data_IF_057942116055
#
_entry.id   IF_057942116055
#
_cell.length_a   1.000
_cell.length_b   1.000
_cell.length_c   1.000
_cell.angle_alpha   90.00
_cell.angle_beta   90.00
_cell.angle_gamma   90.00
#
_symmetry.space_group_name_H-M   'P 1'
#
loop_
_entity.id
_entity.type
_entity.pdbx_description
1 polymer ?
#
# COMPACT_ATOMS: atom_id res chain seq x y z
N UNK A 1 -43.58 -31.14 -49.69
CA UNK A 1 -43.08 -31.29 -48.22
C UNK A 1 -41.45 -30.82 -48.64
N UNK A 2 -41.72 -29.35 -47.66
CA UNK A 2 -40.51 -29.18 -47.55
C UNK A 2 -39.52 -29.78 -46.07
N UNK A 3 -38.35 -30.21 -46.25
CA UNK A 3 -37.30 -30.33 -45.18
C UNK A 3 -36.68 -28.60 -45.07
N UNK A 4 -37.10 -27.90 -43.67
CA UNK A 4 -36.39 -26.89 -43.64
C UNK A 4 -35.13 -27.20 -42.87
N UNK A 5 -33.92 -27.11 -43.27
CA UNK A 5 -32.72 -27.71 -42.40
C UNK A 5 -32.29 -26.75 -41.34
N UNK A 6 -32.36 -25.98 -40.36
CA UNK A 6 -31.74 -25.55 -39.51
C UNK A 6 -30.65 -25.30 -39.16
N UNK A 7 -29.54 -24.72 -39.27
CA UNK A 7 -28.32 -24.77 -38.83
C UNK A 7 -27.91 -23.81 -37.30
N UNK A 8 -27.45 -24.72 -36.71
CA UNK A 8 -27.27 -24.64 -35.09
C UNK A 8 -26.32 -23.59 -35.39
N UNK A 9 -25.96 -22.45 -35.25
CA UNK A 9 -25.14 -21.34 -34.81
C UNK A 9 -24.45 -21.82 -33.70
N UNK A 10 -23.53 -22.55 -33.37
CA UNK A 10 -22.95 -22.25 -32.37
C UNK A 10 -22.16 -21.23 -31.62
N UNK A 11 -22.47 -20.27 -30.40
CA UNK A 11 -22.08 -19.17 -30.22
C UNK A 11 -20.62 -19.23 -29.10
N UNK A 12 -19.26 -19.45 -29.89
CA UNK A 12 -18.10 -19.47 -28.82
C UNK A 12 -17.87 -18.28 -28.39
N UNK A 13 -18.40 -18.58 -26.88
CA UNK A 13 -18.14 -17.60 -26.08
C UNK A 13 -16.61 -18.01 -25.18
N UNK A 14 -15.96 -16.78 -25.79
CA UNK A 14 -14.73 -16.24 -25.62
C UNK A 14 -15.00 -16.24 -24.20
N UNK A 15 -14.54 -17.08 -23.24
CA UNK A 15 -14.10 -16.61 -22.02
C UNK A 15 -12.70 -15.89 -22.05
N UNK A 16 -12.82 -14.49 -21.61
CA UNK A 16 -11.67 -13.73 -21.27
C UNK A 16 -11.12 -14.39 -19.93
N UNK A 17 -9.95 -15.43 -20.31
CA UNK A 17 -8.79 -14.99 -19.04
C UNK A 17 -8.60 -13.67 -17.85
N UNK A 18 -9.77 -13.44 -17.31
CA UNK A 18 -9.12 -12.91 -16.40
C UNK A 18 -7.85 -12.98 -15.64
N UNK A 19 -6.63 -12.52 -16.02
CA UNK A 19 -5.36 -13.01 -15.29
C UNK A 19 -5.73 -12.09 -14.23
N UNK A 20 -5.65 -13.82 -12.96
CA UNK A 20 -5.57 -12.40 -11.69
C UNK A 20 -4.61 -12.02 -10.97
N UNK A 21 -5.34 -10.39 -10.62
CA UNK A 21 -4.48 -9.33 -10.42
C UNK A 21 -3.79 -10.12 -9.37
N UNK A 22 -2.11 -9.38 -9.72
CA UNK A 22 -1.28 -9.75 -8.86
C UNK A 22 -1.10 -9.53 -7.32
N UNK A 23 -0.72 -9.95 -6.28
CA UNK A 23 -0.63 -9.98 -5.13
C UNK A 23 0.22 -10.23 -3.78
N UNK A 24 0.60 -9.92 -3.09
CA UNK A 24 1.95 -10.31 -2.50
C UNK A 24 1.28 -11.75 -1.27
N UNK A 25 1.91 -12.90 -0.47
CA UNK A 25 1.61 -13.75 -0.34
C UNK A 25 2.19 -13.77 1.11
N UNK A 26 1.09 -14.19 1.71
CA UNK A 26 1.59 -14.30 3.54
C UNK A 26 3.32 -14.78 3.39
N UNK A 27 3.86 -13.56 4.27
CA UNK A 27 5.15 -14.67 4.21
C UNK A 27 6.33 -13.58 3.28
N UNK A 28 5.50 -13.32 2.31
CA UNK A 28 6.53 -12.22 1.43
C UNK A 28 7.60 -11.89 1.34
N UNK A 29 8.94 -11.62 1.30
CA UNK A 29 9.93 -10.82 1.60
C UNK A 29 9.60 -9.92 0.42
N UNK A 30 9.85 -8.67 1.45
CA UNK A 30 10.34 -7.09 0.31
C UNK A 30 10.68 -5.92 1.13
N UNK A 31 10.79 -5.09 0.36
CA UNK A 31 11.50 -3.74 0.70
C UNK A 31 10.61 -2.55 0.56
N UNK A 32 10.94 -1.85 1.53
CA UNK A 32 10.07 -0.18 1.09
C UNK A 32 11.19 0.65 1.17
N UNK A 33 11.05 1.78 -0.01
CA UNK A 33 12.04 2.88 -0.51
C UNK A 33 11.30 4.11 -1.02
N UNK A 34 10.64 5.51 -0.11
CA UNK A 34 9.79 5.73 -0.40
C UNK A 34 11.02 7.46 -0.35
N UNK A 35 12.06 7.55 -0.02
CA UNK A 35 13.09 8.47 0.23
C UNK A 35 14.45 7.86 -0.74
N UNK A 36 14.88 8.65 -1.67
CA UNK A 36 16.06 8.40 -2.22
C UNK A 36 17.03 9.25 -1.74
N UNK A 37 17.68 8.83 -0.93
CA UNK A 37 19.05 10.22 -0.55
C UNK A 37 19.63 10.78 -1.74
N UNK A 38 18.77 12.13 -1.31
CA UNK A 38 18.80 13.44 -2.46
C UNK A 38 20.98 13.44 -2.92
N UNK A 39 22.05 12.92 -1.90
CA UNK A 39 22.95 12.78 -2.08
C UNK A 39 23.64 11.78 -2.87
N UNK A 40 23.03 10.91 -2.83
CA UNK A 40 23.51 9.40 -4.06
C UNK A 40 22.77 9.52 -5.05
N UNK A 41 21.93 9.77 -5.31
CA UNK A 41 20.97 9.78 -6.85
C UNK A 41 20.86 8.42 -6.94
N UNK A 42 21.27 7.66 -6.08
CA UNK A 42 21.54 5.73 -6.21
C UNK A 42 20.20 5.45 -6.87
N UNK A 43 20.34 4.36 -7.91
CA UNK A 43 19.58 3.42 -8.17
C UNK A 43 19.38 3.10 -6.72
N UNK A 44 17.80 2.51 -6.42
CA UNK A 44 17.25 1.17 -5.67
C UNK A 44 18.06 0.36 -5.52
N UNK A 45 18.44 -0.18 -4.74
CA UNK A 45 19.69 -1.11 -4.40
C UNK A 45 18.15 -2.74 -4.16
N UNK A 46 18.91 -3.36 -5.31
CA UNK A 46 18.30 -5.24 -5.27
C UNK A 46 18.78 -5.57 -4.30
N UNK A 47 18.24 -6.12 -3.56
CA UNK A 47 18.63 -7.20 -2.69
C UNK A 47 18.41 -8.77 -2.74
N UNK A 48 18.77 -9.81 -3.07
CA UNK A 48 19.13 -10.76 -3.74
C UNK A 48 18.00 -11.82 -3.70
N UNK A 49 17.16 -11.52 -2.14
CA UNK A 49 15.86 -12.40 -2.12
C UNK A 49 14.68 -11.97 -1.98
N UNK A 50 14.88 -10.11 -2.67
CA UNK A 50 13.43 -9.70 -2.60
C UNK A 50 12.92 -9.40 -3.58
N UNK A 51 11.80 -9.73 -4.35
CA UNK A 51 10.87 -9.34 -5.00
C UNK A 51 9.89 -8.19 -4.86
N UNK A 52 9.63 -8.05 -4.01
CA UNK A 52 8.71 -6.90 -4.14
C UNK A 52 9.34 -5.46 -3.20
N UNK A 53 8.63 -4.30 -4.04
CA UNK A 53 9.23 -3.31 -3.68
C UNK A 53 8.33 -2.18 -3.57
N UNK A 54 8.06 -1.58 -2.23
CA UNK A 54 7.35 -0.06 -2.41
C UNK A 54 8.06 1.09 -2.62
N UNK A 55 7.50 1.35 -4.06
CA UNK A 55 8.71 2.97 -4.06
C UNK A 55 7.35 4.40 -4.40
N UNK A 56 7.73 5.30 -3.79
CA UNK A 56 7.39 6.42 -4.29
C UNK A 56 7.03 6.51 -5.97
N UNK A 57 5.48 6.69 -5.93
CA UNK A 57 5.20 7.15 -7.35
C UNK A 57 5.49 7.73 -8.05
N UNK A 58 5.89 9.53 -7.17
CA UNK A 58 6.39 10.55 -8.18
C UNK A 58 7.68 10.28 -8.37
N UNK A 59 8.58 10.15 -7.41
CA UNK A 59 10.23 10.40 -6.88
C UNK A 59 10.77 9.62 -8.10
N UNK A 60 10.17 8.32 -8.98
CA UNK A 60 10.83 7.26 -9.28
C UNK A 60 10.40 7.60 -11.11
N UNK A 61 11.61 7.64 -12.17
CA UNK A 61 11.00 7.15 -13.21
C UNK A 61 10.40 6.12 -13.97
N UNK A 62 9.87 6.36 -14.96
CA UNK A 62 8.70 5.12 -15.87
C UNK A 62 10.01 4.07 -16.17
N UNK A 63 11.55 4.35 -16.98
CA UNK A 63 12.53 3.34 -16.70
C UNK A 63 12.85 3.01 -15.63
N UNK A 64 13.19 3.34 -14.48
CA UNK A 64 12.89 2.38 -12.99
C UNK A 64 12.66 1.79 -12.84
N UNK A 65 11.08 1.86 -12.99
CA UNK A 65 9.94 0.50 -12.80
C UNK A 65 10.34 -0.48 -14.18
N UNK A 66 10.53 0.21 -15.22
CA UNK A 66 10.67 -0.70 -16.34
C UNK A 66 11.97 -1.69 -16.44
N UNK A 67 13.19 -1.00 -15.35
CA UNK A 67 13.96 -2.02 -15.47
C UNK A 67 13.66 -2.85 -14.37
N UNK A 68 13.16 -2.53 -13.43
CA UNK A 68 12.90 -3.49 -11.57
C UNK A 68 12.03 -4.74 -12.28
N UNK A 69 11.11 -4.27 -13.12
CA UNK A 69 10.05 -5.23 -13.78
C UNK A 69 11.03 -6.34 -14.06
N UNK A 70 11.75 -6.19 -15.27
CA UNK A 70 12.84 -6.79 -16.32
C UNK A 70 13.41 -7.56 -15.32
N UNK A 71 14.04 -7.24 -14.31
CA UNK A 71 14.63 -7.87 -13.40
C UNK A 71 13.89 -8.85 -12.39
N UNK A 72 12.60 -9.19 -13.01
CA UNK A 72 11.06 -9.72 -12.13
C UNK A 72 10.48 -9.54 -10.84
N UNK A 73 11.19 -8.23 -10.80
CA UNK A 73 10.11 -7.36 -9.31
C UNK A 73 9.09 -7.17 -9.48
N UNK A 74 8.07 -7.18 -8.77
CA UNK A 74 6.96 -6.60 -8.43
C UNK A 74 6.98 -5.32 -7.88
N UNK A 75 5.76 -4.09 -8.03
CA UNK A 75 5.94 -2.96 -7.71
C UNK A 75 4.50 -2.71 -7.33
N UNK A 76 4.79 -2.47 -5.58
CA UNK A 76 4.05 -1.41 -5.20
C UNK A 76 4.10 -0.16 -5.32
N UNK A 77 3.16 0.82 -5.79
CA UNK A 77 3.63 2.46 -5.73
C UNK A 77 2.33 3.03 -4.61
N UNK A 78 3.64 3.55 -3.97
CA UNK A 78 2.72 4.27 -2.75
C UNK A 78 2.60 6.46 -3.31
N UNK A 79 1.79 6.48 -2.49
CA UNK A 79 1.58 7.41 -2.69
C UNK A 79 0.58 8.10 -2.18
N UNK A 80 0.42 9.50 -1.09
CA UNK A 80 -0.34 9.87 -0.23
C UNK A 80 -1.47 10.11 -0.90
N UNK A 81 -2.58 10.04 -0.37
CA UNK A 81 -4.03 9.77 -0.93
C UNK A 81 -4.91 10.75 0.18
N UNK A 82 -4.51 10.47 1.60
CA UNK A 82 -5.34 11.22 2.39
C UNK A 82 -4.93 12.64 2.65
N UNK A 83 -3.83 12.81 2.00
CA UNK A 83 -3.39 14.19 2.79
C UNK A 83 -2.55 15.25 1.26
N UNK A 84 -2.80 16.12 1.64
CA UNK A 84 -1.78 17.39 0.21
C UNK A 84 -0.43 17.06 0.20
N UNK A 85 0.55 17.24 -0.32
CA UNK A 85 1.69 17.46 -0.48
C UNK A 85 2.58 18.59 -0.99
N UNK A 86 2.89 19.69 -0.54
CA UNK A 86 3.12 20.78 -1.30
C UNK A 86 4.16 21.00 -2.43
N UNK A 87 4.89 19.59 -2.17
CA UNK A 87 6.12 19.59 -3.41
C UNK A 87 5.50 18.72 -4.48
N UNK A 88 4.37 18.00 -4.53
CA UNK A 88 4.35 17.58 -5.58
C UNK A 88 3.70 18.15 -6.67
N UNK A 89 4.11 17.71 -8.13
CA UNK A 89 3.52 17.91 -9.11
C UNK A 89 2.03 18.31 -9.48
N UNK A 90 1.24 17.93 -8.75
CA UNK A 90 -0.02 17.94 -9.18
C UNK A 90 -0.89 18.80 -8.09
N UNK A 91 -0.21 19.24 -6.91
CA UNK A 91 -0.40 20.46 -6.08
C UNK A 91 -1.43 21.64 -6.19
N UNK A 92 -1.21 22.11 -7.29
CA UNK A 92 -2.45 23.53 -7.91
C UNK A 92 -3.67 22.64 -8.35
N UNK A 93 -3.83 21.32 -9.02
CA UNK A 93 -5.28 21.00 -9.38
C UNK A 93 -6.14 21.03 -7.47
N UNK A 94 -5.28 20.84 -6.66
CA UNK A 94 -6.78 20.89 -5.23
C UNK A 94 -7.08 22.25 -5.03
N UNK A 95 -8.17 22.03 -4.43
CA UNK A 95 -8.50 23.27 -4.32
C UNK A 95 -8.92 23.63 -2.78
N UNK A 96 -8.72 25.30 -2.42
CA UNK A 96 -8.49 25.14 -0.82
C UNK A 96 -9.79 24.73 -0.08
N UNK A 97 -10.73 24.33 -0.80
CA UNK A 97 -11.91 23.53 0.37
C UNK A 97 -11.75 22.23 0.20
N UNK A 98 -10.84 21.73 -0.09
CA UNK A 98 -10.04 20.07 -0.35
C UNK A 98 -9.55 20.08 0.82
N UNK A 99 -8.82 20.89 1.49
CA UNK A 99 -7.67 21.14 2.55
C UNK A 99 -7.79 21.16 4.20
N UNK A 100 -7.89 20.65 4.46
CA UNK A 100 -7.99 20.59 6.20
C UNK A 100 -6.80 20.74 6.78
N UNK A 101 -6.76 20.47 7.99
CA UNK A 101 -5.61 20.79 9.06
C UNK A 101 -4.10 20.36 8.56
N UNK A 102 -2.72 20.85 8.87
CA UNK A 102 -1.54 20.46 8.78
C UNK A 102 -1.41 19.29 9.48
N UNK A 103 -0.62 17.95 9.44
CA UNK A 103 -0.63 16.94 9.67
C UNK A 103 0.62 16.69 10.72
N UNK A 104 0.49 16.62 11.75
CA UNK A 104 1.35 16.38 13.10
C UNK A 104 2.75 16.06 12.47
N UNK A 105 3.82 16.39 12.56
CA UNK A 105 5.21 15.99 12.47
C UNK A 105 5.07 16.30 11.13
N UNK A 106 4.58 16.42 10.16
CA UNK A 106 4.83 16.38 8.53
C UNK A 106 4.91 17.64 7.77
N UNK A 107 5.45 18.76 8.06
CA UNK A 107 5.79 19.79 6.96
C UNK A 107 5.45 20.36 5.89
N UNK A 108 4.54 20.88 5.65
CA UNK A 108 4.16 20.90 3.96
C UNK A 108 2.59 20.10 3.70
N UNK A 109 2.67 19.19 4.45
CA UNK A 109 1.53 18.02 4.29
C UNK A 109 -0.14 18.60 4.99
N UNK A 110 -0.89 18.76 4.34
CA UNK A 110 -2.58 18.97 5.06
C UNK A 110 -3.40 17.49 4.70
N UNK A 111 -4.18 17.55 5.51
CA UNK A 111 -5.14 16.34 5.46
C UNK A 111 -6.16 16.81 4.07
N UNK A 112 -6.54 16.23 3.85
CA UNK A 112 -7.50 15.91 2.50
C UNK A 112 -9.04 15.58 2.90
N UNK A 113 -10.33 16.29 2.17
CA UNK A 113 -11.46 16.22 1.95
C UNK A 113 -11.92 15.08 1.36
N UNK A 114 -11.88 13.31 1.86
CA UNK A 114 -11.66 12.26 0.80
C UNK A 114 -13.15 12.10 -0.08
N UNK A 115 -13.99 12.91 0.72
CA UNK A 115 -15.45 12.67 -0.05
C UNK A 115 -15.53 13.96 -1.25
N UNK A 116 -14.70 14.99 -1.51
CA UNK A 116 -14.77 15.51 -2.42
C UNK A 116 -14.33 14.88 -4.26
N UNK A 117 -14.91 15.26 -4.93
CA UNK A 117 -15.23 15.38 -6.37
C UNK A 117 -13.65 15.11 -6.77
N UNK A 118 -13.09 16.52 -6.64
CA UNK A 118 -12.03 17.09 -6.95
C UNK A 118 -10.59 16.00 -6.80
N UNK A 119 -10.50 15.71 -4.90
CA UNK A 119 -9.88 15.05 -4.63
C UNK A 119 -9.60 13.70 -5.09
N UNK A 120 -10.95 13.02 -5.28
CA UNK A 120 -10.98 11.41 -5.96
C UNK A 120 -10.37 11.86 -7.56
N UNK A 121 -10.89 12.69 -8.02
CA UNK A 121 -10.40 12.89 -9.62
C UNK A 121 -9.04 13.15 -9.44
N UNK A 122 -8.38 13.62 -8.63
CA UNK A 122 -6.85 13.72 -8.80
C UNK A 122 -6.05 12.34 -7.88
N UNK A 123 -7.08 11.63 -7.45
CA UNK A 123 -6.34 9.92 -7.53
C UNK A 123 -6.59 8.88 -8.16
N UNK A 124 -7.52 8.93 -9.22
CA UNK A 124 -7.99 8.64 -10.15
C UNK A 124 -6.80 9.04 -11.25
N UNK A 125 -6.41 10.00 -11.11
CA UNK A 125 -5.15 10.38 -12.14
C UNK A 125 -3.95 10.19 -11.59
N UNK A 126 -3.35 9.80 -10.09
CA UNK A 126 -2.32 9.19 -9.47
C UNK A 126 -2.44 7.92 -9.95
N UNK A 127 -3.38 6.82 -9.79
CA UNK A 127 -3.90 5.23 -9.72
C UNK A 127 -3.49 4.90 -11.59
N UNK A 128 -3.92 6.03 -12.36
CA UNK A 128 -3.71 5.53 -13.96
C UNK A 128 -1.97 6.46 -14.16
N UNK A 129 -1.94 7.01 -13.24
CA UNK A 129 -0.17 7.20 -13.60
C UNK A 129 0.48 6.08 -13.36
N UNK A 130 0.31 5.55 -11.79
CA UNK A 130 0.77 4.36 -11.58
C UNK A 130 0.75 2.89 -12.70
N UNK A 131 -0.41 3.06 -13.40
CA UNK A 131 -0.54 2.34 -14.30
C UNK A 131 0.30 2.39 -15.10
N UNK A 132 0.16 3.34 -15.91
CA UNK A 132 1.24 3.77 -16.82
C UNK A 132 2.74 3.64 -16.35
N UNK A 133 3.20 3.65 -15.45
CA UNK A 133 4.53 3.23 -14.79
C UNK A 133 4.73 1.83 -14.52
N UNK A 134 3.65 0.63 -14.64
CA UNK A 134 3.56 -0.48 -14.44
C UNK A 134 3.83 -0.63 -13.46
N UNK A 135 2.73 -0.04 -12.20
CA UNK A 135 2.60 -0.74 -10.85
C UNK A 135 1.83 -1.90 -11.17
N UNK A 136 2.35 -2.89 -9.91
CA UNK A 136 1.50 -4.50 -9.57
C UNK A 136 0.53 -3.64 -8.41
N UNK A 137 0.62 -2.80 -7.80
CA UNK A 137 -0.10 -2.65 -6.61
C UNK A 137 -0.24 -1.22 -6.46
N UNK A 138 -0.99 -0.88 -5.52
CA UNK A 138 -1.26 0.53 -4.62
C UNK A 138 -0.98 0.58 -3.15
N UNK A 139 -0.05 1.04 -2.92
CA UNK A 139 0.07 1.98 -1.08
C UNK A 139 -0.43 3.35 -1.34
N UNK A 140 -1.16 3.74 -0.37
CA UNK A 140 -2.42 4.70 -0.89
C UNK A 140 -2.15 5.49 0.81
N UNK A 141 -1.16 6.28 1.75
CA UNK A 141 -1.28 6.52 2.63
C UNK A 141 -2.08 7.27 3.04
N UNK A 142 -2.34 7.65 4.41
CA UNK A 142 -2.79 8.76 4.99
C UNK A 142 -4.43 8.72 4.83
N UNK A 143 -4.79 7.47 5.21
CA UNK A 143 -6.50 7.34 4.71
C UNK A 143 -7.12 7.24 5.99
N UNK A 144 -6.53 7.17 7.34
CA UNK A 144 -6.66 7.66 8.32
C UNK A 144 -6.94 8.79 9.53
N UNK A 145 -6.85 9.62 8.63
CA UNK A 145 -7.45 11.17 9.01
C UNK A 145 -8.82 11.07 10.35
N UNK A 146 -9.46 10.13 10.05
CA UNK A 146 -10.34 10.30 11.40
C UNK A 146 -9.85 10.31 12.20
N UNK A 147 -8.81 9.46 12.53
CA UNK A 147 -8.53 9.62 13.98
C UNK A 147 -7.44 10.55 14.56
N UNK A 148 -7.09 11.81 13.34
CA UNK A 148 -6.83 12.81 13.45
C UNK A 148 -7.02 14.28 13.68
N UNK A 149 -6.78 15.36 14.35
CA UNK A 149 -7.42 16.85 14.27
C UNK A 149 -7.11 17.30 12.81
N UNK A 150 -8.18 16.72 11.48
CA UNK A 150 -8.05 16.61 10.35
C UNK A 150 -8.87 17.81 10.10
N UNK A 151 -9.73 18.42 10.71
CA UNK A 151 -10.10 19.81 10.39
C UNK A 151 -11.18 19.84 9.85
N UNK A 152 -11.94 18.50 8.64
CA UNK A 152 -12.86 18.56 8.01
C UNK A 152 -14.03 17.67 8.65
N UNK A 153 -13.77 16.71 9.67
CA UNK A 153 -14.91 16.15 10.19
C UNK A 153 -14.93 14.62 10.04
N UNK A 154 -13.38 14.23 9.01
CA UNK A 154 -13.45 12.75 8.61
C UNK A 154 -13.92 12.01 9.81
N UNK A 155 -14.55 11.01 8.96
CA UNK A 155 -15.37 9.80 10.43
C UNK A 155 -14.44 8.66 9.15
N UNK A 156 -14.69 7.57 9.97
CA UNK A 156 -14.38 6.02 9.44
C UNK A 156 -15.04 5.31 8.71
N UNK A 157 -16.45 5.84 8.16
CA UNK A 157 -17.18 5.67 6.93
C UNK A 157 -17.00 6.58 6.04
N UNK A 158 -16.27 7.68 5.89
CA UNK A 158 -15.44 8.23 5.04
C UNK A 158 -14.27 7.33 4.45
N UNK A 159 -13.27 6.89 5.40
CA UNK A 159 -12.04 6.52 5.38
C UNK A 159 -12.69 5.30 3.89
N UNK A 160 -13.40 4.03 4.67
CA UNK A 160 -13.96 3.25 4.59
C UNK A 160 -14.64 3.01 2.61
N UNK A 161 -15.55 4.55 2.82
CA UNK A 161 -15.83 4.63 1.41
C UNK A 161 -14.60 4.74 0.62
N UNK A 162 -13.99 5.69 0.56
CA UNK A 162 -12.44 5.95 -0.29
C UNK A 162 -11.86 4.94 -0.41
N UNK A 163 -11.21 4.18 0.54
CA UNK A 163 -10.24 3.13 0.53
C UNK A 163 -11.53 2.10 -1.21
N UNK A 164 -12.86 1.78 -0.85
CA UNK A 164 -13.40 1.36 -1.87
C UNK A 164 -13.54 1.85 -3.46
N UNK A 165 -13.72 3.37 -3.28
CA UNK A 165 -13.14 3.91 -4.39
C UNK A 165 -11.80 3.54 -4.97
N UNK A 166 -10.80 3.96 -3.87
CA UNK A 166 -9.08 4.14 -4.59
C UNK A 166 -9.08 2.36 -4.87
N UNK A 167 -9.24 1.59 -4.13
CA UNK A 167 -9.55 -0.41 -4.56
C UNK A 167 -10.54 -0.33 -5.99
N UNK A 168 -11.61 0.36 -5.87
CA UNK A 168 -12.00 -0.24 -7.61
C UNK A 168 -11.36 0.80 -8.53
N UNK A 169 -10.73 1.69 -8.75
CA UNK A 169 -9.42 2.59 -9.22
C UNK A 169 -8.47 1.86 -9.74
N UNK A 170 -7.95 0.81 -8.89
CA UNK A 170 -6.98 0.12 -8.67
C UNK A 170 -7.20 -1.39 -9.62
N UNK A 171 -7.92 -1.40 -9.76
CA UNK A 171 -8.86 -2.88 -10.15
C UNK A 171 -9.01 -2.41 -11.56
N UNK A 172 -9.56 -1.55 -11.79
CA UNK A 172 -10.12 -1.22 -12.82
C UNK A 172 -8.67 -1.43 -13.74
N UNK A 173 -7.76 -0.78 -13.15
CA UNK A 173 -6.25 -0.92 -13.74
C UNK A 173 -5.25 -2.08 -13.77
N UNK A 174 -5.75 -3.21 -13.01
CA UNK A 174 -4.99 -4.59 -13.15
C UNK A 174 -3.73 -4.29 -12.01
N UNK A 175 -4.53 -3.33 -11.22
CA UNK A 175 -3.78 -3.28 -9.69
C UNK A 175 -4.38 -3.70 -8.70
N UNK A 176 -3.72 -4.49 -7.93
CA UNK A 176 -4.32 -4.60 -6.57
C UNK A 176 -3.82 -3.51 -5.51
N UNK A 177 -4.72 -3.44 -4.43
CA UNK A 177 -4.63 -2.28 -3.16
C UNK A 177 -4.57 -2.61 -2.16
N UNK A 178 -3.54 -2.28 -1.53
CA UNK A 178 -3.18 -2.18 -0.08
C UNK A 178 -3.63 -1.20 0.73
N UNK A 179 -4.54 -2.03 2.31
CA UNK A 179 -4.77 -1.10 3.24
C UNK A 179 -3.62 -0.65 3.95
N UNK A 180 -3.16 0.94 3.98
CA UNK A 180 -2.08 1.42 4.78
C UNK A 180 -2.82 1.70 5.86
N UNK A 181 -2.03 1.16 7.10
CA UNK A 181 -2.80 1.93 8.63
C UNK A 181 -4.35 1.43 8.63
N UNK A 182 -4.55 2.25 9.23
CA UNK A 182 -6.42 2.21 9.71
C UNK A 182 -7.06 1.03 10.15
N UNK A 183 -6.36 0.49 10.92
CA UNK A 183 -6.33 -1.01 10.99
C UNK A 183 -7.98 -0.97 11.65
N UNK A 184 -8.93 -0.70 12.53
CA UNK A 184 -10.23 -0.13 13.18
C UNK A 184 -11.39 -0.39 11.60
N UNK A 185 -10.73 -0.31 10.29
CA UNK A 185 -11.83 -0.16 8.95
C UNK A 185 -11.05 -1.33 8.36
N UNK A 186 -10.42 -2.23 8.71
CA UNK A 186 -10.23 -3.42 7.68
C UNK A 186 -11.12 -4.45 7.75
N UNK A 187 -11.67 -4.84 9.06
CA UNK A 187 -13.05 -5.69 8.81
C UNK A 187 -14.35 -5.26 7.64
N UNK A 188 -14.53 -3.94 7.64
CA UNK A 188 -15.51 -3.31 6.83
C UNK A 188 -14.63 -3.34 5.08
N UNK A 189 -13.42 -3.59 4.96
CA UNK A 189 -12.96 -3.10 3.56
C UNK A 189 -11.80 -4.38 2.95
N UNK A 190 -11.78 -5.13 3.92
CA UNK A 190 -11.49 -6.54 3.31
C UNK A 190 -11.28 -7.41 2.08
N UNK A 191 -12.69 -7.31 1.91
CA UNK A 191 -13.41 -7.70 0.50
C UNK A 191 -12.54 -7.09 -0.56
N UNK A 192 -12.22 -5.55 -0.70
CA UNK A 192 -11.80 -5.29 -1.63
C UNK A 192 -10.51 -4.75 -1.35
N UNK A 193 -9.56 -4.68 -0.15
CA UNK A 193 -8.06 -5.04 0.19
C UNK A 193 -7.54 -6.25 -0.59
N UNK A 194 -6.18 -6.54 -1.00
CA UNK A 194 -5.73 -7.47 -1.10
C UNK A 194 -5.11 -7.85 -0.55
N UNK A 195 -3.96 -7.02 0.36
CA UNK A 195 -2.73 -7.06 1.74
C UNK A 195 -3.30 -5.98 2.42
N UNK A 196 -2.03 -5.72 3.47
CA UNK A 196 -1.80 -4.33 4.22
C UNK A 196 -0.84 -3.84 4.49
N UNK A 197 -0.39 -3.18 4.73
CA UNK A 197 0.69 -2.02 4.61
C UNK A 197 0.95 -1.53 6.37
N UNK A 198 1.48 -1.69 7.38
CA UNK A 198 1.42 -1.58 8.60
C UNK A 198 2.87 -0.85 9.33
N UNK A 199 2.62 0.17 9.91
CA UNK A 199 3.86 0.56 10.75
C UNK A 199 3.39 0.60 12.38
N UNK A 200 4.77 -0.05 12.59
CA UNK A 200 4.64 0.15 14.34
C UNK A 200 3.51 -0.56 15.11
N UNK A 201 2.88 -1.50 14.53
CA UNK A 201 2.02 -2.21 15.28
C UNK A 201 3.12 -3.04 16.47
N UNK A 202 4.21 -3.24 16.58
CA UNK A 202 5.10 -3.73 17.92
C UNK A 202 4.88 -2.78 18.97
N UNK A 203 5.61 -1.58 18.47
CA UNK A 203 5.46 -0.40 19.03
C UNK A 203 4.04 0.10 20.24
N UNK A 204 3.18 -0.19 19.23
CA UNK A 204 1.64 0.62 19.63
C UNK A 204 0.97 -1.30 20.63
N UNK A 205 1.50 -2.27 20.15
CA UNK A 205 0.88 -3.45 21.22
C UNK A 205 -0.35 -3.60 20.19
N UNK A 206 -0.12 -3.36 18.61
CA UNK A 206 -1.51 -3.66 18.09
C UNK A 206 -1.82 -4.90 16.85
N UNK A 207 -0.29 -5.59 17.15
CA UNK A 207 -0.18 -6.68 15.70
C UNK A 207 -1.05 -7.29 15.85
N UNK A 208 -2.08 -7.88 16.85
CA UNK A 208 -3.02 -8.91 16.81
C UNK A 208 -3.92 -8.43 16.21
N UNK A 209 -4.72 -7.24 16.14
CA UNK A 209 -5.34 -6.45 15.41
C UNK A 209 -5.32 -7.12 13.66
N UNK A 210 -4.04 -7.02 13.23
CA UNK A 210 -4.09 -7.02 11.76
C UNK A 210 -4.04 -8.79 11.27
N UNK A 211 -4.48 -10.05 12.57
CA UNK A 211 -4.80 -11.14 12.10
C UNK A 211 -6.07 -11.28 11.22
N UNK A 212 -6.84 -9.82 11.20
CA UNK A 212 -7.91 -10.04 10.19
C UNK A 212 -7.60 -10.18 8.65
N UNK A 213 -6.28 -9.86 8.05
CA UNK A 213 -5.74 -10.45 7.07
C UNK A 213 -5.47 -11.63 7.37
N UNK A 214 -4.54 -11.84 7.87
CA UNK A 214 -3.85 -13.20 7.61
C UNK A 214 -4.91 -14.52 7.81
N UNK A 215 -6.01 -14.02 8.42
CA UNK A 215 -6.82 -15.54 8.63
C UNK A 215 -7.69 -15.23 7.15
N UNK A 216 -7.78 -14.21 6.34
CA UNK A 216 -7.89 -14.30 5.06
C UNK A 216 -6.78 -14.84 3.97
N UNK A 217 -5.76 -15.15 4.28
CA UNK A 217 -4.67 -15.83 3.73
C UNK A 217 -4.14 -14.54 3.00
N UNK A 218 -4.01 -13.28 3.18
CA UNK A 218 -3.99 -11.62 2.61
C UNK A 218 -1.82 -11.37 3.63
N UNK A 219 -1.83 -11.08 2.71
CA UNK A 219 -0.09 -10.44 3.48
C UNK A 219 -0.53 -9.29 3.97
N UNK A 220 0.61 -9.24 5.61
CA UNK A 220 0.95 -7.83 6.13
C UNK A 220 2.06 -7.57 5.82
N UNK A 221 2.50 -6.88 4.96
CA UNK A 221 3.86 -5.91 4.94
C UNK A 221 3.76 -5.05 5.84
N UNK A 222 5.21 -5.44 7.04
CA UNK A 222 4.99 -4.37 8.05
C UNK A 222 6.20 -3.92 8.42
N UNK A 223 6.14 -2.70 9.25
CA UNK A 223 7.39 -1.60 9.25
C UNK A 223 7.28 -1.78 10.31
N UNK A 224 9.02 -1.62 11.32
CA UNK A 224 9.09 -1.17 12.26
C UNK A 224 10.53 0.17 12.32
N UNK A 225 10.37 0.67 13.29
CA UNK A 225 11.83 1.36 13.38
C UNK A 225 12.09 1.62 14.58
N UNK A 226 13.41 0.56 14.75
CA UNK A 226 14.34 0.20 15.90
C UNK A 226 14.73 2.10 16.51
N UNK A 227 14.68 2.45 17.55
CA UNK A 227 15.44 3.43 18.49
C UNK A 227 16.85 3.26 18.27
N UNK A 228 17.26 4.44 17.86
CA UNK A 228 18.99 4.76 17.34
C UNK A 228 19.08 4.66 18.95
N UNK A 229 20.77 4.20 19.07
CA UNK A 229 21.66 3.77 18.17
C UNK A 229 21.05 2.54 17.58
N UNK A 230 20.67 2.10 16.49
CA UNK A 230 20.62 0.64 16.07
C UNK A 230 21.71 -0.48 15.93
N UNK A 231 21.11 -1.54 17.13
CA UNK A 231 21.54 -2.72 17.87
C UNK A 231 21.05 -3.40 18.08
N UNK A 232 21.82 -4.75 18.25
CA UNK A 232 21.19 -6.18 18.59
C UNK A 232 19.71 -6.09 19.61
N UNK A 233 19.51 -5.14 20.63
CA UNK A 233 18.78 -5.02 21.58
C UNK A 233 17.59 -4.19 21.05
N UNK A 234 18.07 -3.13 20.59
CA UNK A 234 17.01 -2.22 19.59
C UNK A 234 16.39 -3.37 18.44
N UNK A 235 16.62 -3.69 17.71
CA UNK A 235 16.39 -4.94 16.76
C UNK A 235 15.28 -5.92 17.42
N UNK A 236 16.16 -6.19 18.33
CA UNK A 236 14.76 -7.56 18.92
C UNK A 236 13.83 -7.03 19.77
N UNK A 237 14.06 -5.67 20.63
CA UNK A 237 12.80 -5.14 20.23
C UNK A 237 11.77 -4.81 19.85
N UNK A 238 11.87 -4.44 18.45
CA UNK A 238 11.31 -4.42 17.25
C UNK A 238 10.90 -5.18 16.74
N UNK A 239 11.06 -6.71 17.04
CA UNK A 239 10.48 -7.36 16.38
C UNK A 239 8.99 -8.09 16.76
N UNK A 240 8.36 -8.92 15.97
CA UNK A 240 7.05 -9.42 16.94
C UNK A 240 7.84 -10.68 17.57
N UNK A 241 7.63 -10.20 18.66
CA UNK A 241 8.26 -11.50 19.57
C UNK A 241 7.23 -12.71 19.48
N UNK A 242 8.08 -13.93 18.87
CA UNK A 242 7.51 -15.03 18.91
C UNK A 242 7.67 -15.50 20.68
N UNK A 243 6.90 -15.15 21.45
CA UNK A 243 6.71 -15.78 22.79
C UNK A 243 6.99 -17.31 22.66
N UNK A 244 7.95 -17.63 22.77
CA UNK A 244 8.14 -19.53 22.69
C UNK A 244 7.39 -19.79 24.44
N UNK A 245 6.29 -19.04 24.68
CA UNK A 245 5.61 -19.74 25.55
C UNK A 245 4.01 -20.45 24.86
N UNK A 246 3.79 -21.57 25.66
CA UNK A 246 3.22 -23.08 24.80
C UNK A 246 1.77 -22.16 24.18
N UNK A 247 1.35 -21.00 24.00
CA UNK A 247 -0.13 -20.52 23.60
C UNK A 247 0.24 -19.07 22.65
N UNK A 248 1.99 -18.94 22.26
CA UNK A 248 2.13 -18.43 21.02
C UNK A 248 0.92 -18.41 19.77
N UNK A 249 -0.16 -17.22 19.77
CA UNK A 249 -1.15 -17.53 18.82
C UNK A 249 -0.16 -17.10 17.40
N UNK A 250 -0.79 -18.53 16.66
CA UNK A 250 0.60 -18.64 14.74
C UNK A 250 0.40 -17.37 14.51
N UNK A 251 -0.40 -16.36 14.73
CA UNK A 251 -0.76 -15.26 13.70
C UNK A 251 0.27 -14.28 14.06
N UNK A 252 1.34 -13.84 14.74
CA UNK A 252 2.66 -13.17 14.52
C UNK A 252 3.17 -13.79 13.17
N UNK A 253 3.17 -14.87 13.32
CA UNK A 253 4.17 -15.49 12.16
C UNK A 253 3.95 -15.31 10.82
N UNK A 254 3.03 -14.99 10.39
CA UNK A 254 2.61 -13.86 9.17
C UNK A 254 2.99 -13.15 8.60
N UNK A 255 3.58 -12.12 9.52
CA UNK A 255 3.93 -10.54 9.17
C UNK A 255 5.27 -11.01 8.34
N UNK A 256 5.08 -10.02 7.56
CA UNK A 256 6.21 -9.75 6.21
C UNK A 256 7.00 -8.15 7.09
N UNK A 257 7.89 -8.56 8.51
CA UNK A 257 8.44 -6.88 9.07
C UNK A 257 9.79 -6.88 8.59
N UNK A 258 9.81 -5.92 8.34
CA UNK A 258 10.56 -5.02 7.81
C UNK A 258 11.39 -3.75 8.83
N UNK A 259 12.62 -3.68 8.81
CA UNK A 259 12.96 -2.43 9.98
C UNK A 259 13.51 -1.74 9.12
N UNK A 260 13.25 -0.22 9.03
CA UNK A 260 13.73 0.94 8.48
C UNK A 260 14.19 1.79 9.19
N UNK A 261 14.69 3.07 8.77
CA UNK A 261 14.71 3.99 9.42
C UNK A 261 13.67 4.79 9.12
N UNK A 262 13.05 5.86 10.47
CA UNK A 262 11.85 7.00 9.65
C UNK A 262 12.40 7.58 8.09
N UNK A 263 13.33 7.75 7.77
CA UNK A 263 13.60 8.28 6.72
C UNK A 263 13.21 7.76 5.32
N UNK A 264 13.02 6.09 5.70
CA UNK A 264 12.11 5.02 4.40
C UNK A 264 13.30 5.06 3.42
N UNK A 265 14.44 5.33 3.95
CA UNK A 265 15.91 5.34 2.34
C UNK A 265 15.93 3.92 2.48
N UNK A 266 16.98 3.30 1.71
CA UNK A 266 17.42 2.37 1.23
C UNK A 266 18.02 0.83 2.31
N UNK A 267 18.30 1.81 3.49
CA UNK A 267 18.41 1.28 4.73
C UNK A 267 17.57 0.41 5.14
N UNK A 268 17.66 -1.31 5.01
CA UNK A 268 16.54 -2.04 5.96
C UNK A 268 17.41 -3.46 6.93
N UNK A 269 16.37 -4.14 7.67
CA UNK A 269 16.84 -5.21 8.24
C UNK A 269 16.24 -5.96 8.35
N UNK A 270 16.38 -7.00 8.25
CA UNK A 270 15.01 -8.37 8.63
C UNK A 270 14.83 -8.66 10.10
N UNK A 271 13.74 -9.21 10.61
CA UNK A 271 13.72 -9.92 11.87
C UNK A 271 14.44 -11.38 11.63
N UNK A 272 15.42 -12.08 12.71
CA UNK A 272 15.71 -13.20 12.69
C UNK A 272 14.66 -14.37 12.32
#
# INVERSE_FOLDING_TARGET
MLLVTGTLASSLGSSLNHTSVWKPQVGTPWQIVLNKDAATKSSIQILPDVKVYDLDLFDNDASTFTKLKADGIRLICYFSAGSYEDWRSDKKEFLDTDIGTPLDGWPGENWLKTSSSNVRRIMSSRIQLAATKGCDAIDADNIDGYNNDNGLGLTQDDAVDFVRFLAGEALSHNMSFGLKNAIEIAPKVLDVTAFAVNEQCVKYGECDELSVFLDANKAVLHIEYPREPVDARSIADSCPHLDAGADADAKSHGLSTVLKRMSLDDWVKYCP
#
